data_IF_664027800975
#
_entry.id   IF_664027800975
#
_cell.length_a   1.000
_cell.length_b   1.000
_cell.length_c   1.000
_cell.angle_alpha   90.00
_cell.angle_beta   90.00
_cell.angle_gamma   90.00
#
_symmetry.space_group_name_H-M   'P 1'
#
loop_
_entity.id
_entity.type
_entity.pdbx_description
1 polymer ?
#
# COMPACT_ATOMS: atom_id res chain seq x y z
N UNK A 1 -8.51 -17.50 4.72
CA UNK A 1 -7.53 -16.76 4.60
C UNK A 1 -6.64 -16.49 3.88
N UNK A 2 -6.54 -15.30 3.02
CA UNK A 2 -5.51 -15.10 1.84
C UNK A 2 -4.19 -14.85 2.25
N UNK A 3 -3.43 -16.50 1.93
CA UNK A 3 -2.16 -16.59 2.35
C UNK A 3 -1.22 -15.53 1.92
N UNK A 4 -1.25 -14.85 1.13
CA UNK A 4 -0.92 -13.61 0.04
C UNK A 4 -1.00 -12.29 1.18
N UNK A 5 -1.86 -12.07 1.70
CA UNK A 5 -1.65 -10.86 2.56
C UNK A 5 -1.14 -11.09 3.75
N UNK A 6 -1.13 -12.58 4.68
CA UNK A 6 0.11 -12.56 5.80
C UNK A 6 1.68 -12.67 5.12
N UNK A 7 1.74 -13.28 4.08
CA UNK A 7 3.23 -12.74 3.43
C UNK A 7 3.68 -11.47 3.25
N UNK A 8 2.79 -10.57 3.25
CA UNK A 8 3.12 -9.42 2.56
C UNK A 8 3.60 -8.70 3.89
N UNK A 9 2.94 -8.59 4.94
CA UNK A 9 2.88 -8.35 6.07
C UNK A 9 4.18 -8.59 7.19
N UNK A 10 4.31 -10.34 6.94
CA UNK A 10 5.92 -10.51 6.99
C UNK A 10 7.16 -10.07 6.71
N UNK A 11 6.99 -10.04 5.18
CA UNK A 11 7.80 -8.88 4.82
C UNK A 11 7.95 -8.11 5.14
N UNK A 12 7.32 -7.10 4.83
CA UNK A 12 6.60 -5.83 5.67
C UNK A 12 7.70 -5.74 6.71
N UNK A 13 7.42 -6.39 8.11
CA UNK A 13 7.93 -6.38 8.94
C UNK A 13 9.27 -6.69 9.43
N UNK A 14 9.63 -7.54 8.33
CA UNK A 14 11.14 -8.57 8.16
C UNK A 14 11.75 -7.14 7.52
N UNK A 15 11.56 -6.63 6.41
CA UNK A 15 12.16 -5.46 6.11
C UNK A 15 12.27 -4.21 6.77
N UNK A 16 11.08 -3.72 8.13
CA UNK A 16 11.37 -2.84 9.26
C UNK A 16 12.43 -3.28 9.88
N UNK A 17 12.48 -4.31 10.38
CA UNK A 17 13.76 -5.17 11.07
C UNK A 17 14.75 -4.95 10.94
N UNK A 18 14.85 -5.30 9.71
CA UNK A 18 16.32 -4.79 8.75
C UNK A 18 16.52 -3.35 8.95
N UNK A 19 15.96 -2.78 8.13
CA UNK A 19 16.24 -1.02 8.26
C UNK A 19 16.55 -0.88 9.69
N UNK A 20 15.90 -1.01 10.98
CA UNK A 20 16.10 -0.72 12.30
C UNK A 20 17.42 -1.13 12.74
N UNK A 21 18.02 -2.41 12.38
CA UNK A 21 19.21 -2.91 12.35
C UNK A 21 20.14 -2.00 11.47
N UNK A 22 20.26 -1.80 10.58
CA UNK A 22 20.63 -0.85 9.77
C UNK A 22 21.03 0.84 10.54
N UNK A 23 20.11 0.81 11.14
CA UNK A 23 19.67 2.78 11.60
C UNK A 23 20.95 2.27 13.06
N UNK A 24 20.83 1.18 13.59
CA UNK A 24 21.35 0.91 14.89
C UNK A 24 22.93 0.86 14.67
N UNK A 25 23.30 0.18 14.00
CA UNK A 25 25.16 0.22 13.07
C UNK A 25 25.34 1.65 12.39
N UNK A 26 24.54 2.30 12.32
CA UNK A 26 24.52 3.91 11.53
C UNK A 26 25.01 4.69 13.17
N UNK A 27 23.92 4.70 14.02
CA UNK A 27 24.09 5.34 15.61
C UNK A 27 25.82 4.74 16.25
N UNK A 28 26.02 3.74 16.17
CA UNK A 28 27.26 2.92 16.53
C UNK A 28 28.61 3.89 15.87
N UNK A 29 28.19 3.76 14.60
CA UNK A 29 29.48 4.93 13.54
C UNK A 29 29.40 5.94 13.88
N UNK A 30 28.09 7.00 14.13
CA UNK A 30 28.22 8.20 14.76
C UNK A 30 28.90 8.59 16.18
N UNK A 31 28.70 7.48 16.89
CA UNK A 31 28.79 7.56 18.12
C UNK A 31 30.13 7.52 18.20
N UNK A 32 30.63 6.40 17.68
CA UNK A 32 32.74 6.30 17.37
C UNK A 32 32.91 7.04 16.81
N UNK A 33 32.86 8.09 15.47
CA UNK A 33 33.16 8.92 15.15
C UNK A 33 33.07 10.26 15.58
N UNK A 34 31.76 10.17 16.78
CA UNK A 34 31.98 11.80 17.59
C UNK A 34 32.95 11.83 18.56
N UNK A 35 33.05 10.37 19.20
CA UNK A 35 34.33 10.66 20.16
C UNK A 35 35.67 10.20 19.34
N UNK A 36 35.96 9.79 18.56
CA UNK A 36 37.09 10.18 18.10
C UNK A 36 37.57 11.24 17.33
N UNK A 37 36.45 12.38 17.26
CA UNK A 37 35.99 13.50 16.95
C UNK A 37 36.62 14.55 18.32
N UNK A 38 35.67 14.48 18.98
CA UNK A 38 36.05 14.67 20.65
C UNK A 38 37.50 14.82 21.13
N UNK A 39 38.12 13.61 21.11
CA UNK A 39 39.86 12.96 21.22
C UNK A 39 40.59 13.79 20.18
N UNK A 40 40.20 13.25 19.18
CA UNK A 40 40.93 14.74 18.36
C UNK A 40 41.19 16.34 18.51
N UNK A 41 39.94 16.74 18.97
CA UNK A 41 39.38 18.43 19.54
C UNK A 41 40.04 18.20 21.01
N UNK A 42 40.28 17.44 21.91
CA UNK A 42 40.91 17.43 23.15
C UNK A 42 42.17 17.58 23.02
N UNK A 43 43.35 16.78 21.78
CA UNK A 43 44.29 16.79 21.96
C UNK A 43 45.00 18.38 21.03
N UNK A 44 44.19 18.82 19.99
CA UNK A 44 44.27 20.24 19.95
C UNK A 44 44.26 21.17 20.80
N UNK A 45 45.48 21.76 21.21
CA UNK A 45 45.54 22.38 22.28
C UNK A 45 44.17 23.42 22.01
N UNK A 46 43.66 23.80 23.56
CA UNK A 46 42.32 24.85 23.76
C UNK A 46 43.07 25.69 23.07
N UNK A 47 42.10 26.48 22.14
CA UNK A 47 42.21 27.80 21.19
C UNK A 47 42.57 28.91 21.86
N UNK A 48 42.18 29.11 23.52
CA UNK A 48 42.88 30.01 24.63
C UNK A 48 43.95 29.98 25.35
N UNK A 49 44.93 29.34 24.42
CA UNK A 49 46.92 29.75 25.03
C UNK A 49 47.69 28.96 23.54
N UNK A 50 47.11 28.49 22.80
CA UNK A 50 48.10 28.43 21.23
C UNK A 50 47.75 29.58 20.45
N UNK A 51 48.76 30.28 19.95
CA UNK A 51 48.30 31.45 19.02
C UNK A 51 48.26 30.64 17.33
N UNK A 52 46.92 31.00 16.93
CA UNK A 52 46.47 30.28 15.95
C UNK A 52 47.13 30.04 15.01
N UNK A 53 47.20 29.37 13.81
CA UNK A 53 48.37 28.80 12.72
C UNK A 53 48.63 30.38 12.00
N UNK A 54 47.76 31.44 12.11
CA UNK A 54 48.10 32.49 11.35
C UNK A 54 49.02 33.58 12.06
N UNK A 55 48.87 33.50 13.67
CA UNK A 55 49.58 33.77 14.42
C UNK A 55 51.14 33.20 14.82
N UNK A 56 51.02 31.76 14.63
CA UNK A 56 52.58 31.49 14.29
C UNK A 56 53.30 31.79 12.64
N UNK A 57 52.36 31.87 11.89
CA UNK A 57 52.86 31.98 10.81
C UNK A 57 53.60 34.12 10.87
N UNK A 58 52.72 34.93 11.98
CA UNK A 58 53.37 36.26 11.78
C UNK A 58 54.69 36.02 12.39
N UNK A 59 54.63 35.19 13.28
CA UNK A 59 55.92 34.60 14.76
C UNK A 59 57.10 34.08 13.37
N UNK A 60 56.83 33.26 12.79
CA UNK A 60 57.87 32.89 11.79
C UNK A 60 58.50 34.54 11.03
N UNK A 61 57.66 35.10 10.10
CA UNK A 61 57.66 35.89 9.45
C UNK A 61 58.76 37.55 10.47
N UNK A 62 58.41 37.17 11.52
CA UNK A 62 59.12 38.38 12.40
C UNK A 62 60.67 37.55 12.72
N UNK A 63 61.04 36.16 13.00
CA UNK A 63 61.75 35.83 13.21
C UNK A 63 62.78 35.56 12.17
N UNK A 64 61.87 35.34 10.66
CA UNK A 64 63.31 36.00 9.38
C UNK A 64 63.82 36.91 9.15
N UNK A 65 62.63 38.26 9.57
CA UNK A 65 62.88 39.20 9.55
C UNK A 65 63.89 39.70 10.49
N UNK A 66 64.16 38.96 11.77
CA UNK A 66 65.03 39.36 12.63
C UNK A 66 66.42 37.97 12.18
N UNK A 67 66.10 37.35 11.99
CA UNK A 67 67.39 36.53 10.89
C UNK A 67 68.07 37.30 9.69
N UNK A 68 67.22 38.08 8.81
CA UNK A 68 67.99 38.60 7.93
C UNK A 68 68.51 39.57 8.14
N UNK A 69 67.98 40.61 9.34
CA UNK A 69 69.02 41.34 9.63
C UNK A 69 70.31 41.28 10.42
N UNK A 70 70.50 39.96 11.14
CA UNK A 70 71.23 39.58 11.74
C UNK A 70 72.52 39.49 10.68
N UNK A 71 72.14 38.80 9.60
CA UNK A 71 72.86 38.46 8.73
C UNK A 71 73.23 39.77 7.97
N UNK A 72 72.87 40.81 7.75
CA UNK A 72 73.11 41.80 6.89
C UNK A 72 74.54 42.45 8.32
N UNK A 73 73.85 42.39 9.57
CA UNK A 73 74.89 43.23 10.49
C UNK A 73 76.31 42.38 10.67
N UNK A 74 75.93 40.95 10.88
CA UNK A 74 76.99 39.64 10.46
C UNK A 74 78.03 40.12 9.66
N UNK A 75 77.43 40.60 8.41
CA UNK A 75 78.38 40.38 7.06
C UNK A 75 78.93 42.12 7.03
N UNK A 76 78.38 43.35 7.56
CA UNK A 76 79.05 44.42 7.96
C UNK A 76 80.38 43.67 8.83
N UNK A 77 80.20 43.48 10.20
CA UNK A 77 81.42 42.92 10.89
C UNK A 77 82.02 41.79 10.32
N UNK A 78 82.23 41.17 9.62
CA UNK A 78 82.94 40.17 8.51
C UNK A 78 83.84 41.00 7.34
N UNK A 79 83.14 42.15 6.86
CA UNK A 79 84.00 43.52 6.17
C UNK A 79 84.89 44.02 6.95
N UNK A 80 84.39 44.42 8.13
CA UNK A 80 85.57 45.33 9.40
C UNK A 80 86.57 44.34 9.62
N UNK A 81 85.94 43.40 10.01
CA UNK A 81 87.58 42.15 9.88
C UNK A 81 88.41 41.89 9.25
N UNK A 82 87.76 42.06 7.65
CA UNK A 82 88.72 41.69 6.79
C UNK A 82 89.90 43.51 6.44
N UNK A 83 88.76 44.41 6.91
CA UNK A 83 89.81 46.00 6.50
C UNK A 83 90.56 45.64 8.02
N UNK A 84 90.64 45.48 8.79
CA UNK A 84 91.38 45.35 10.36
C UNK A 84 92.25 44.70 9.82
N UNK A 85 92.36 43.17 9.36
CA UNK A 85 93.31 42.71 8.83
C UNK A 85 93.98 42.99 7.74
N UNK A 86 93.83 43.76 7.05
CA UNK A 86 94.30 43.64 5.49
C UNK A 86 95.17 45.36 6.19
N UNK A 87 94.98 46.19 7.14
CA UNK A 87 95.54 47.24 7.66
C UNK A 87 96.37 47.16 8.43
N UNK A 88 96.41 46.01 9.46
CA UNK A 88 97.41 44.90 9.97
C UNK A 88 98.54 44.75 9.35
N UNK A 89 98.10 44.12 8.58
CA UNK A 89 99.41 43.50 7.40
C UNK A 89 100.18 44.90 6.66
N UNK A 90 99.74 46.20 6.49
CA UNK A 90 100.24 47.34 6.10
C UNK A 90 101.29 48.04 7.60
N UNK A 91 100.66 47.75 8.52
CA UNK A 91 101.69 48.64 9.42
C UNK A 91 102.96 47.84 9.75
N UNK A 92 104.17 48.35 9.58
CA UNK A 92 105.67 48.31 10.16
C UNK A 92 105.24 47.87 11.52
N UNK A 93 106.11 46.93 12.16
CA UNK A 93 106.07 45.91 14.00
C UNK A 93 106.26 47.57 14.63
N UNK A 94 105.00 47.77 16.12
CA UNK A 94 105.17 48.23 17.12
C UNK A 94 103.72 48.88 17.44
N UNK A 95 103.13 48.63 16.74
CA UNK A 95 101.38 49.20 17.46
C UNK A 95 100.20 48.28 17.22
N UNK A 96 100.44 47.15 17.15
CA UNK A 96 98.91 45.55 16.83
C UNK A 96 98.09 45.93 18.01
N UNK A 97 98.28 46.40 19.00
CA UNK A 97 97.59 45.52 20.63
C UNK A 97 96.41 46.52 20.24
N UNK A 98 96.34 47.65 19.56
CA UNK A 98 94.49 48.03 19.35
C UNK A 98 93.87 47.80 18.26
N UNK A 99 94.42 47.16 17.37
CA UNK A 99 94.32 46.28 16.08
C UNK A 99 93.70 44.87 16.34
N UNK A 100 94.43 44.49 17.59
CA UNK A 100 94.17 43.10 17.64
C UNK A 100 92.95 43.07 18.93
N UNK A 101 92.96 43.95 19.37
CA UNK A 101 92.06 44.19 20.58
C UNK A 101 90.65 44.34 19.73
N UNK A 102 90.60 45.21 18.59
CA UNK A 102 89.23 45.38 17.94
C UNK A 102 89.26 43.93 16.75
N UNK A 103 90.03 43.60 16.60
CA UNK A 103 89.54 42.03 15.54
C UNK A 103 88.89 41.06 16.99
N UNK A 104 89.57 41.18 17.92
CA UNK A 104 88.94 39.97 19.06
C UNK A 104 87.22 39.94 19.38
N UNK A 105 87.32 41.41 19.13
CA UNK A 105 85.69 42.36 19.99
C UNK A 105 85.22 41.89 18.43
N UNK A 106 85.21 42.46 17.69
CA UNK A 106 84.66 42.22 16.37
C UNK A 106 84.40 40.44 15.79
N UNK A 107 84.97 39.88 15.89
CA UNK A 107 85.05 38.76 16.12
C UNK A 107 83.83 38.06 16.97
N UNK A 108 84.18 37.96 18.01
CA UNK A 108 82.95 37.47 19.20
C UNK A 108 81.93 38.12 18.92
N UNK A 109 81.39 39.42 18.47
CA UNK A 109 80.34 39.86 18.17
C UNK A 109 79.73 39.02 16.99
N UNK A 110 80.71 39.00 15.87
CA UNK A 110 80.19 38.12 14.44
C UNK A 110 80.07 36.92 15.06
N UNK A 111 80.44 36.41 15.84
CA UNK A 111 79.98 35.09 16.26
C UNK A 111 78.69 34.80 17.16
N UNK A 112 78.30 35.78 17.99
CA UNK A 112 77.39 35.87 19.20
C UNK A 112 76.01 36.07 17.96
N UNK A 113 76.32 36.64 16.88
CA UNK A 113 75.40 36.88 15.89
C UNK A 113 75.24 35.56 15.05
N UNK A 114 76.42 34.64 15.08
CA UNK A 114 75.81 33.69 14.42
C UNK A 114 75.62 32.86 15.19
N UNK A 115 75.32 32.56 16.16
CA UNK A 115 75.08 31.48 16.97
C UNK A 115 72.78 32.33 17.40
N UNK A 116 73.01 33.09 17.42
CA UNK A 116 71.81 33.86 17.60
C UNK A 116 70.44 33.52 16.59
N UNK A 117 71.47 33.73 15.08
CA UNK A 117 70.65 33.39 13.64
C UNK A 117 70.37 31.56 13.70
N UNK A 118 71.43 30.90 14.21
CA UNK A 118 71.08 29.19 14.15
C UNK A 118 69.93 29.37 15.16
N UNK A 119 70.00 29.94 16.47
CA UNK A 119 68.88 29.21 17.21
C UNK A 119 67.59 30.15 16.70
N UNK A 120 67.29 31.03 16.01
CA UNK A 120 66.46 32.08 15.49
C UNK A 120 65.82 30.86 14.28
N UNK A 121 66.61 30.63 13.90
CA UNK A 121 66.67 29.29 12.27
C UNK A 121 66.05 28.00 13.21
N UNK A 122 66.30 27.70 13.94
CA UNK A 122 65.91 26.15 14.48
C UNK A 122 64.58 26.58 15.30
N UNK A 123 63.90 27.98 16.06
CA UNK A 123 62.73 28.19 16.30
C UNK A 123 62.08 28.17 14.98
N UNK A 124 62.09 28.64 14.23
CA UNK A 124 61.28 28.86 13.02
C UNK A 124 61.09 27.33 11.93
N UNK A 125 62.07 26.53 12.42
CA UNK A 125 61.75 24.96 11.68
C UNK A 125 60.87 24.37 12.58
N UNK A 126 61.08 24.80 13.83
CA UNK A 126 60.40 24.02 14.55
C UNK A 126 58.80 24.74 14.68
N UNK A 127 58.57 25.79 14.64
CA UNK A 127 57.66 26.23 14.19
C UNK A 127 56.52 25.62 12.83
N UNK A 128 57.56 25.30 12.24
CA UNK A 128 56.55 25.47 10.24
C UNK A 128 56.31 24.09 10.64
N UNK A 129 57.12 23.10 11.76
CA UNK A 129 56.44 21.38 11.53
C UNK A 129 55.28 21.41 12.47
N UNK A 130 55.54 22.54 13.29
CA UNK A 130 53.89 22.51 13.90
C UNK A 130 52.73 23.07 13.13
N UNK A 131 52.70 24.20 12.50
CA UNK A 131 52.47 24.06 11.34
C UNK A 131 51.67 22.97 10.40
N UNK A 132 52.55 22.17 10.14
CA UNK A 132 52.07 20.98 8.76
C UNK A 132 51.58 20.26 9.81
N UNK A 133 51.69 19.80 11.04
CA UNK A 133 51.17 19.16 11.94
C UNK A 133 49.74 19.42 12.01
N UNK A 134 49.51 20.59 12.43
CA UNK A 134 47.96 21.00 12.72
C UNK A 134 47.28 21.07 11.58
N UNK A 135 47.59 21.75 10.33
CA UNK A 135 46.94 21.09 9.21
C UNK A 135 46.77 19.76 8.84
N UNK A 136 47.86 19.03 8.88
CA UNK A 136 47.20 17.21 8.91
C UNK A 136 46.00 17.15 9.27
N UNK A 137 45.99 17.70 10.79
CA UNK A 137 44.84 17.66 11.93
C UNK A 137 43.56 17.90 11.59
N UNK A 138 43.72 18.93 11.14
CA UNK A 138 42.67 20.16 10.55
C UNK A 138 41.62 19.19 9.17
N UNK A 139 42.98 18.70 8.51
CA UNK A 139 42.21 17.85 7.45
C UNK A 139 41.64 16.69 7.72
N UNK A 140 41.92 15.95 8.98
CA UNK A 140 41.16 14.91 9.58
C UNK A 140 40.00 15.60 9.95
N UNK A 141 40.36 16.25 10.95
CA UNK A 141 38.78 16.66 11.40
C UNK A 141 37.66 17.03 10.41
N UNK A 142 37.88 17.66 9.22
CA UNK A 142 37.14 18.24 8.66
C UNK A 142 36.52 16.60 7.56
N UNK A 143 37.39 15.92 7.32
CA UNK A 143 37.04 14.42 6.40
C UNK A 143 35.93 13.69 7.53
N UNK A 144 36.41 13.67 8.94
CA UNK A 144 35.60 12.92 9.88
C UNK A 144 33.97 13.88 10.09
N UNK A 145 34.54 15.26 10.08
CA UNK A 145 33.10 16.02 10.07
C UNK A 145 32.00 15.67 9.18
N UNK A 146 32.77 15.98 7.87
CA UNK A 146 31.61 15.38 6.73
C UNK A 146 31.62 14.10 6.42
N UNK A 147 32.10 13.25 7.16
CA UNK A 147 31.51 11.60 7.22
C UNK A 147 30.06 11.49 8.14
N UNK A 148 30.79 11.76 9.11
CA UNK A 148 29.23 12.25 10.43
C UNK A 148 27.77 12.80 9.67
N UNK A 149 28.35 13.77 9.31
CA UNK A 149 27.16 14.61 8.81
C UNK A 149 26.37 13.57 7.45
N UNK A 150 27.08 12.98 6.47
CA UNK A 150 26.47 11.95 5.73
C UNK A 150 26.14 10.91 6.16
N UNK A 151 26.42 10.12 7.69
CA UNK A 151 25.59 9.23 8.32
C UNK A 151 24.74 9.84 8.90
N UNK A 152 24.53 11.14 9.22
CA UNK A 152 23.13 11.23 10.04
C UNK A 152 22.05 11.98 8.78
N UNK A 153 22.41 11.97 7.54
CA UNK A 153 21.34 12.53 6.79
C UNK A 153 21.01 11.14 5.95
N UNK A 154 21.68 9.48 6.13
CA UNK A 154 20.80 8.70 6.19
C UNK A 154 20.21 8.00 6.86
N UNK A 155 20.78 8.03 7.82
CA UNK A 155 20.09 7.89 9.24
C UNK A 155 18.12 8.34 8.94
N UNK A 156 18.21 9.17 8.58
CA UNK A 156 16.98 10.54 8.69
C UNK A 156 15.81 9.57 7.18
N UNK A 157 17.02 9.49 6.44
CA UNK A 157 16.29 8.83 5.69
C UNK A 157 15.61 7.32 5.65
N UNK A 158 16.16 6.80 6.24
CA UNK A 158 15.67 5.71 6.79
C UNK A 158 14.94 5.56 8.14
N UNK A 159 14.57 6.38 9.01
CA UNK A 159 13.64 6.41 9.45
C UNK A 159 12.56 6.75 9.43
N UNK A 160 12.57 7.90 8.22
CA UNK A 160 11.47 8.14 6.80
C UNK A 160 10.69 6.98 6.48
N UNK A 161 11.66 6.31 6.45
CA UNK A 161 11.24 4.88 5.27
C UNK A 161 10.38 4.11 6.34
N UNK A 162 10.69 3.69 7.68
CA UNK A 162 10.51 3.14 8.44
C UNK A 162 9.14 3.51 9.02
N UNK A 163 9.39 5.10 9.32
CA UNK A 163 7.48 5.57 9.33
C UNK A 163 6.85 5.05 8.57
N UNK A 164 6.96 5.42 6.82
CA UNK A 164 6.21 5.16 5.80
C UNK A 164 5.62 3.02 5.94
N UNK A 165 6.72 2.59 6.24
CA UNK A 165 6.31 1.16 6.67
C UNK A 165 5.32 0.71 7.51
N UNK A 166 5.92 1.25 8.74
CA UNK A 166 4.61 1.44 10.09
C UNK A 166 3.29 1.74 9.84
N UNK A 167 3.20 2.70 9.12
CA UNK A 167 1.95 3.04 8.50
C UNK A 167 1.38 2.58 7.56
N UNK A 168 1.80 1.86 6.61
CA UNK A 168 1.72 0.56 6.00
C UNK A 168 0.92 -0.53 6.84
N UNK A 169 1.98 -0.71 7.47
CA UNK A 169 1.56 -2.11 8.41
C UNK A 169 0.11 -1.80 9.13
N UNK A 170 -0.35 -0.84 9.68
CA UNK A 170 -1.32 -0.16 10.29
C UNK A 170 -2.70 -0.27 9.53
N UNK A 171 -2.49 0.16 8.26
CA UNK A 171 -3.44 -0.19 7.30
C UNK A 171 -3.77 -1.34 6.84
N UNK A 172 -2.92 -1.58 6.53
CA UNK A 172 -3.26 -3.62 5.97
C UNK A 172 -3.99 -4.36 7.59
N UNK A 173 -3.02 -4.00 8.68
CA UNK A 173 -3.69 -4.53 9.97
C UNK A 173 -4.97 -4.26 9.97
N UNK A 174 -5.84 -2.51 9.92
CA UNK A 174 -7.15 -2.38 9.91
C UNK A 174 -8.15 -3.21 8.74
N UNK A 175 -7.31 -3.19 7.88
CA UNK A 175 -8.21 -3.72 6.73
C UNK A 175 -8.40 -5.33 6.73
N UNK A 176 -7.31 -5.92 7.40
CA UNK A 176 -7.43 -6.93 7.73
C UNK A 176 -8.63 -7.33 8.59
N UNK A 177 -8.60 -6.71 9.78
CA UNK A 177 -9.79 -7.00 10.53
C UNK A 177 -11.00 -6.47 10.15
N UNK A 178 -11.10 -5.65 9.35
CA UNK A 178 -12.82 -5.12 8.78
C UNK A 178 -13.25 -6.38 7.83
N UNK A 179 -12.57 -6.78 7.04
CA UNK A 179 -12.11 -8.03 5.95
C UNK A 179 -13.25 -9.23 7.11
N UNK A 180 -12.12 -9.02 7.94
CA UNK A 180 -12.67 -10.65 9.31
C UNK A 180 -14.20 -10.35 9.82
N UNK A 181 -14.20 -9.36 10.07
CA UNK A 181 -15.92 -8.97 10.54
C UNK A 181 -16.43 -8.64 9.31
N UNK A 182 -16.36 -8.28 8.21
CA UNK A 182 -17.30 -8.95 7.02
C UNK A 182 -17.57 -10.27 7.41
N UNK A 183 -16.60 -11.21 7.15
CA UNK A 183 -16.54 -12.61 6.27
C UNK A 183 -17.23 -13.19 8.16
N UNK A 184 -17.27 -12.58 9.19
CA UNK A 184 -18.17 -13.25 10.05
C UNK A 184 -19.64 -12.53 10.15
N UNK A 185 -19.89 -11.80 9.32
CA UNK A 185 -21.53 -11.47 9.09
C UNK A 185 -21.81 -12.31 8.09
N UNK A 186 -21.22 -12.61 6.78
CA UNK A 186 -21.65 -13.44 5.92
C UNK A 186 -21.93 -14.37 6.21
N UNK A 187 -21.01 -15.21 7.59
CA UNK A 187 -21.03 -16.22 7.82
C UNK A 187 -22.22 -16.66 8.25
N UNK A 188 -22.17 -15.81 9.46
CA UNK A 188 -23.79 -15.61 10.10
C UNK A 188 -25.38 -15.43 9.26
N UNK A 189 -25.10 -14.90 8.34
CA UNK A 189 -26.11 -14.91 7.62
C UNK A 189 -26.58 -15.82 6.89
N UNK A 190 -25.19 -16.61 6.00
CA UNK A 190 -25.40 -17.89 5.55
C UNK A 190 -25.93 -18.88 6.57
N UNK A 191 -25.71 -18.89 7.49
CA UNK A 191 -25.89 -20.21 8.88
C UNK A 191 -27.39 -20.12 9.11
N UNK A 192 -28.62 -17.99 8.98
CA UNK A 192 -29.56 -18.03 9.20
C UNK A 192 -30.20 -18.54 7.45
N UNK A 193 -29.92 -18.27 6.57
CA UNK A 193 -30.74 -18.72 5.54
C UNK A 193 -30.42 -20.62 5.40
N UNK A 194 -29.60 -21.05 5.80
CA UNK A 194 -30.04 -22.70 6.13
C UNK A 194 -30.58 -22.97 7.08
N UNK A 195 -30.88 -22.35 7.91
CA UNK A 195 -32.02 -22.71 8.84
C UNK A 195 -33.33 -22.07 8.52
N UNK A 196 -33.45 -21.16 7.75
CA UNK A 196 -34.57 -20.87 7.26
C UNK A 196 -35.27 -21.84 5.90
N UNK A 197 -34.20 -22.28 5.65
CA UNK A 197 -34.22 -23.84 4.16
C UNK A 197 -34.58 -24.64 5.07
N UNK A 198 -34.33 -25.17 5.77
CA UNK A 198 -34.55 -26.08 6.54
C UNK A 198 -36.31 -25.85 6.70
N UNK A 199 -36.70 -24.86 8.04
CA UNK A 199 -37.52 -25.12 8.25
C UNK A 199 -38.67 -25.01 6.99
N UNK A 200 -38.42 -24.71 5.72
CA UNK A 200 -39.37 -24.48 4.62
C UNK A 200 -39.51 -25.65 4.02
N UNK A 201 -38.37 -26.89 4.66
CA UNK A 201 -38.25 -28.35 4.04
C UNK A 201 -39.32 -28.96 4.56
N UNK A 202 -39.23 -28.38 5.96
CA UNK A 202 -40.03 -29.51 6.86
C UNK A 202 -41.69 -28.95 7.01
N UNK A 203 -42.10 -27.59 6.68
CA UNK A 203 -42.99 -27.27 6.02
C UNK A 203 -43.67 -27.79 4.47
N UNK A 204 -42.74 -27.85 4.09
CA UNK A 204 -43.31 -28.29 2.59
C UNK A 204 -43.30 -29.68 2.17
N UNK A 205 -42.81 -30.55 3.40
CA UNK A 205 -43.33 -31.89 3.55
C UNK A 205 -44.28 -31.93 4.65
N UNK A 206 -45.12 -31.30 5.37
CA UNK A 206 -46.11 -31.45 6.07
C UNK A 206 -47.48 -31.07 5.12
N UNK A 207 -46.86 -30.45 4.80
CA UNK A 207 -47.88 -29.48 3.43
C UNK A 207 -47.97 -30.98 2.12
N UNK A 208 -46.88 -31.21 2.08
CA UNK A 208 -47.29 -32.58 0.60
C UNK A 208 -47.93 -33.48 1.39
N UNK A 209 -47.50 -34.33 3.03
CA UNK A 209 -48.39 -34.79 3.32
C UNK A 209 -50.30 -34.80 3.72
N UNK A 210 -50.38 -34.03 3.86
CA UNK A 210 -51.94 -33.51 4.11
C UNK A 210 -52.37 -33.31 2.72
N UNK A 211 -52.06 -32.84 1.87
CA UNK A 211 -52.11 -32.64 0.54
C UNK A 211 -52.72 -34.19 -0.26
N UNK A 212 -51.55 -35.13 -0.13
CA UNK A 212 -51.80 -36.34 -0.23
C UNK A 212 -52.71 -37.36 0.65
N UNK A 213 -53.09 -36.67 1.89
CA UNK A 213 -54.29 -37.31 3.01
C UNK A 213 -55.40 -36.35 1.90
N UNK A 214 -55.63 -35.31 1.69
CA UNK A 214 -56.85 -34.29 1.24
C UNK A 214 -57.09 -35.39 0.06
N UNK A 215 -56.25 -35.88 -0.97
CA UNK A 215 -56.90 -36.33 -2.61
C UNK A 215 -56.95 -38.14 -1.80
N UNK A 216 -56.19 -38.57 -1.12
CA UNK A 216 -57.16 -39.89 -0.58
C UNK A 216 -58.47 -39.86 -0.16
N UNK A 217 -58.90 -39.00 0.41
CA UNK A 217 -60.22 -38.56 1.17
C UNK A 217 -60.98 -38.04 -0.61
N UNK A 218 -60.84 -37.24 -0.85
CA UNK A 218 -61.48 -36.66 -2.37
C UNK A 218 -61.69 -38.09 -3.16
N UNK A 219 -60.57 -38.77 -3.34
CA UNK A 219 -60.99 -40.60 -3.78
C UNK A 219 -62.05 -41.20 -3.43
N UNK A 220 -61.53 -41.43 -1.91
CA UNK A 220 -63.39 -41.96 -1.06
C UNK A 220 -64.33 -41.42 -1.28
N UNK A 221 -64.32 -40.08 -1.43
CA UNK A 221 -66.10 -39.37 -1.54
C UNK A 221 -66.10 -39.20 -3.04
N UNK A 222 -64.90 -39.57 -3.76
CA UNK A 222 -65.86 -39.87 -4.94
C UNK A 222 -66.32 -40.94 -5.57
N UNK A 223 -65.84 -41.80 -4.82
CA UNK A 223 -66.00 -43.77 -4.99
C UNK A 223 -67.82 -43.62 -3.81
N UNK A 224 -67.81 -43.27 -3.14
CA UNK A 224 -69.25 -43.12 -2.09
C UNK A 224 -69.73 -42.34 -3.52
N UNK A 225 -69.72 -41.15 -4.11
CA UNK A 225 -70.54 -40.59 -4.62
C UNK A 225 -71.24 -41.36 -5.58
N UNK A 226 -70.09 -41.98 -6.55
CA UNK A 226 -70.29 -42.80 -7.75
C UNK A 226 -70.96 -43.73 -7.30
N UNK A 227 -71.19 -44.37 -6.64
CA UNK A 227 -72.14 -45.73 -5.79
C UNK A 227 -73.39 -44.90 -5.51
N UNK A 228 -73.83 -43.93 -4.76
CA UNK A 228 -75.14 -43.19 -4.42
C UNK A 228 -75.26 -43.04 -6.14
N UNK A 229 -74.71 -42.41 -6.72
CA UNK A 229 -75.21 -41.98 -8.15
C UNK A 229 -76.05 -43.61 -8.27
N UNK A 230 -75.21 -44.56 -9.00
CA UNK A 230 -75.39 -45.94 -9.13
C UNK A 230 -77.02 -46.64 -8.22
N UNK A 231 -77.21 -46.12 -7.04
CA UNK A 231 -78.06 -46.66 -6.11
C UNK A 231 -79.45 -45.97 -6.74
N UNK A 232 -79.21 -44.28 -6.87
CA UNK A 232 -80.38 -43.58 -7.38
C UNK A 232 -80.52 -43.97 -9.05
N UNK A 233 -79.70 -43.81 -9.42
CA UNK A 233 -79.87 -44.71 -10.78
C UNK A 233 -80.98 -46.19 -11.13
N UNK A 234 -80.19 -47.24 -9.75
CA UNK A 234 -81.02 -48.07 -9.78
C UNK A 234 -82.62 -47.88 -9.44
N UNK A 235 -83.28 -47.12 -8.26
CA UNK A 235 -84.04 -46.64 -7.70
C UNK A 235 -85.19 -46.16 -8.65
N UNK A 236 -84.81 -45.10 -9.81
CA UNK A 236 -84.91 -44.18 -10.68
C UNK A 236 -85.42 -45.63 -11.94
N UNK A 237 -85.00 -46.63 -12.43
CA UNK A 237 -85.19 -47.60 -12.90
C UNK A 237 -86.23 -48.44 -12.17
N UNK A 238 -86.34 -48.88 -10.81
CA UNK A 238 -87.15 -49.11 -9.77
C UNK A 238 -88.48 -48.72 -10.34
N UNK A 239 -88.47 -47.18 -9.92
CA UNK A 239 -89.99 -46.57 -10.25
C UNK A 239 -90.19 -46.37 -11.74
N UNK A 240 -89.06 -46.39 -12.29
CA UNK A 240 -90.20 -46.58 -13.65
C UNK A 240 -90.57 -48.00 -14.11
N UNK A 241 -90.07 -49.21 -13.68
CA UNK A 241 -90.78 -50.35 -13.65
C UNK A 241 -91.96 -50.36 -12.74
N UNK A 242 -92.31 -49.60 -11.39
CA UNK A 242 -93.46 -49.80 -10.96
C UNK A 242 -94.39 -48.69 -11.42
N UNK A 243 -94.58 -48.10 -12.92
CA UNK A 243 -95.11 -47.44 -13.48
C UNK A 243 -95.98 -46.06 -12.76
N UNK A 244 -94.82 -45.74 -12.03
CA UNK A 244 -95.40 -43.95 -11.25
C UNK A 244 -94.10 -43.48 -11.93
N UNK A 245 -94.39 -42.25 -13.19
CA UNK A 245 -93.41 -41.17 -13.77
C UNK A 245 -92.82 -41.18 -14.66
N UNK A 246 -93.49 -40.08 -15.56
CA UNK A 246 -93.03 -39.64 -17.01
C UNK A 246 -91.59 -39.27 -16.88
N UNK A 247 -90.81 -39.24 -18.03
CA UNK A 247 -89.04 -38.85 -18.12
C UNK A 247 -89.55 -37.50 -18.55
N UNK A 248 -88.38 -37.13 -16.99
CA UNK A 248 -88.10 -35.36 -17.85
C UNK A 248 -86.51 -35.66 -17.95
N UNK A 249 -86.16 -35.91 -19.47
CA UNK A 249 -84.66 -35.41 -19.83
C UNK A 249 -84.13 -34.06 -19.06
N UNK A 250 -83.24 -33.54 -18.36
CA UNK A 250 -82.53 -32.73 -18.73
C UNK A 250 -81.20 -32.43 -19.09
N UNK A 251 -80.76 -31.68 -20.37
CA UNK A 251 -79.23 -31.41 -20.92
C UNK A 251 -78.84 -30.49 -19.84
N UNK A 252 -77.27 -31.11 -19.78
CA UNK A 252 -76.81 -30.32 -18.63
C UNK A 252 -75.55 -30.39 -20.33
N UNK A 253 -75.29 -29.87 -21.73
CA UNK A 253 -74.41 -29.09 -22.00
C UNK A 253 -73.04 -28.91 -21.13
N UNK A 254 -72.36 -29.11 -20.45
CA UNK A 254 -71.07 -28.95 -20.22
C UNK A 254 -70.25 -27.96 -21.07
N UNK A 255 -70.54 -26.80 -21.26
CA UNK A 255 -69.92 -26.03 -22.33
C UNK A 255 -68.69 -26.02 -22.31
N UNK A 256 -67.35 -26.92 -22.41
CA UNK A 256 -65.87 -26.72 -21.96
C UNK A 256 -65.50 -25.66 -22.66
N UNK A 257 -65.51 -24.65 -22.35
CA UNK A 257 -64.70 -23.53 -22.74
C UNK A 257 -63.77 -23.77 -22.91
N UNK A 258 -63.14 -24.34 -24.52
CA UNK A 258 -61.63 -24.07 -24.68
C UNK A 258 -60.24 -23.07 -23.73
N UNK A 259 -60.18 -23.28 -22.82
CA UNK A 259 -58.74 -22.25 -22.22
C UNK A 259 -57.58 -22.51 -23.23
N UNK A 260 -58.14 -20.89 -24.28
CA UNK A 260 -57.21 -21.27 -25.19
C UNK A 260 -55.94 -20.44 -24.72
N UNK A 261 -54.59 -21.18 -25.02
CA UNK A 261 -53.21 -20.34 -24.87
C UNK A 261 -53.36 -19.18 -25.63
N UNK A 262 -53.08 -18.33 -24.87
CA UNK A 262 -53.04 -16.66 -25.37
C UNK A 262 -51.31 -16.39 -25.67
N UNK A 263 -50.70 -15.38 -26.72
CA UNK A 263 -49.77 -15.47 -27.47
C UNK A 263 -49.38 -13.84 -27.40
N UNK A 264 -48.48 -13.50 -26.75
CA UNK A 264 -48.01 -12.49 -26.75
C UNK A 264 -47.07 -11.67 -27.46
N UNK A 265 -46.45 -10.80 -28.11
CA UNK A 265 -44.92 -10.56 -29.20
C UNK A 265 -44.37 -9.41 -28.28
N UNK A 266 -43.29 -9.17 -28.39
CA UNK A 266 -42.41 -7.81 -27.70
C UNK A 266 -42.37 -7.05 -28.86
N UNK A 267 -43.15 -6.24 -28.88
CA UNK A 267 -42.93 -4.72 -29.49
C UNK A 267 -42.85 -3.73 -29.02
N UNK A 268 -41.77 -2.78 -29.23
CA UNK A 268 -41.32 -1.55 -28.74
C UNK A 268 -40.77 -1.86 -26.69
N UNK A 269 -40.43 -2.68 -26.83
CA UNK A 269 -40.35 -3.65 -25.56
C UNK A 269 -41.43 -3.50 -24.10
N UNK A 270 -42.34 -3.90 -24.91
CA UNK A 270 -43.50 -4.45 -23.94
C UNK A 270 -44.37 -6.02 -24.73
N UNK A 271 -44.80 -6.66 -24.22
CA UNK A 271 -45.40 -7.79 -24.63
C UNK A 271 -47.04 -7.18 -24.94
N UNK A 272 -47.28 -7.47 -26.21
CA UNK A 272 -48.72 -7.40 -26.63
C UNK A 272 -49.42 -8.35 -27.01
N UNK A 273 -50.54 -8.30 -26.28
CA UNK A 273 -51.47 -10.00 -27.22
C UNK A 273 -52.02 -10.30 -28.64
N UNK A 274 -51.59 -11.31 -29.00
CA UNK A 274 -51.31 -11.61 -30.45
C UNK A 274 -52.46 -12.62 -30.80
N UNK A 275 -52.90 -12.54 -31.88
CA UNK A 275 -53.93 -13.92 -31.82
C UNK A 275 -53.22 -15.05 -32.76
N UNK A 276 -52.29 -14.86 -32.62
CA UNK A 276 -51.45 -16.15 -33.44
C UNK A 276 -49.80 -15.91 -32.96
N UNK A 277 -49.32 -17.10 -32.85
CA UNK A 277 -47.92 -17.18 -32.59
C UNK A 277 -46.92 -16.69 -33.06
N UNK A 278 -46.22 -15.89 -32.60
CA UNK A 278 -45.32 -14.67 -33.65
C UNK A 278 -43.87 -15.46 -34.07
N UNK A 279 -43.24 -14.81 -34.76
CA UNK A 279 -42.17 -15.11 -35.14
C UNK A 279 -40.99 -14.61 -33.80
N UNK A 280 -39.94 -14.86 -33.75
CA UNK A 280 -39.16 -14.11 -32.73
C UNK A 280 -38.97 -14.13 -31.30
N UNK A 281 -39.67 -13.43 -30.63
CA UNK A 281 -39.02 -13.17 -28.91
C UNK A 281 -40.88 -13.66 -28.86
N UNK A 282 -41.55 -14.40 -28.05
CA UNK A 282 -42.88 -15.22 -27.31
C UNK A 282 -43.19 -15.01 -26.40
N UNK A 283 -43.74 -14.55 -25.50
CA UNK A 283 -44.47 -14.58 -23.93
C UNK A 283 -45.57 -15.41 -24.41
N UNK A 284 -45.74 -16.80 -23.92
CA UNK A 284 -47.14 -17.77 -24.07
C UNK A 284 -47.75 -18.06 -22.76
N UNK A 285 -49.19 -17.58 -22.64
CA UNK A 285 -49.61 -17.95 -21.07
C UNK A 285 -50.38 -19.20 -21.59
N UNK A 286 -49.50 -20.42 -19.99
CA UNK A 286 -50.68 -21.73 -20.04
C UNK A 286 -51.06 -21.62 -18.79
N UNK A 287 -52.75 -21.31 -18.89
CA UNK A 287 -53.30 -21.09 -17.60
C UNK A 287 -53.26 -22.90 -17.06
N UNK A 288 -53.24 -23.51 -17.63
CA UNK A 288 -53.92 -24.82 -16.67
C UNK A 288 -52.60 -25.37 -16.04
N UNK A 289 -51.37 -24.97 -16.80
CA UNK A 289 -50.18 -24.87 -15.26
C UNK A 289 -49.17 -24.47 -14.94
N UNK A 290 -50.69 -22.70 -14.76
CA UNK A 290 -49.83 -21.28 -14.06
C UNK A 290 -48.67 -21.04 -14.32
N UNK A 291 -48.14 -21.18 -15.97
CA UNK A 291 -46.95 -21.05 -16.01
C UNK A 291 -47.01 -19.91 -17.34
N UNK A 292 -45.70 -19.12 -17.10
CA UNK A 292 -45.61 -18.09 -18.26
C UNK A 292 -44.56 -18.96 -19.09
N UNK A 293 -44.59 -18.86 -20.52
CA UNK A 293 -43.22 -20.05 -21.13
C UNK A 293 -42.65 -18.77 -22.14
N UNK A 294 -41.44 -18.19 -22.00
CA UNK A 294 -41.37 -16.94 -22.88
C UNK A 294 -39.69 -17.96 -23.66
N UNK A 295 -40.33 -17.79 -25.04
CA UNK A 295 -39.34 -18.70 -26.15
C UNK A 295 -38.92 -17.34 -27.00
N UNK A 296 -37.35 -17.33 -27.02
CA UNK A 296 -35.99 -16.54 -27.98
C UNK A 296 -35.98 -16.82 -29.05
N UNK A 297 -36.52 -16.80 -30.41
CA UNK A 297 -35.77 -16.94 -31.61
C UNK A 297 -34.30 -16.81 -31.42
N UNK A 298 -33.34 -17.88 -32.30
CA UNK A 298 -32.11 -17.51 -32.82
C UNK A 298 -31.82 -16.37 -33.12
N UNK A 299 -32.57 -15.67 -33.97
CA UNK A 299 -31.94 -14.78 -35.09
C UNK A 299 -32.45 -13.73 -34.42
N UNK A 300 -32.81 -13.34 -32.48
CA UNK A 300 -32.83 -12.20 -31.79
C UNK A 300 -31.69 -11.61 -31.35
N UNK A 301 -31.38 -9.76 -31.42
CA UNK A 301 -30.16 -9.35 -31.32
C UNK A 301 -29.93 -10.03 -29.62
N UNK A 302 -29.16 -9.54 -28.78
CA UNK A 302 -28.36 -9.86 -27.24
C UNK A 302 -29.23 -8.74 -26.66
N UNK A 303 -29.67 -7.35 -27.20
CA UNK A 303 -30.21 -6.11 -26.61
C UNK A 303 -31.29 -6.36 -26.67
N UNK A 304 -32.22 -7.11 -27.87
CA UNK A 304 -33.24 -7.33 -27.67
C UNK A 304 -33.68 -8.58 -26.65
N UNK A 305 -33.42 -9.48 -26.62
CA UNK A 305 -33.27 -10.53 -25.66
C UNK A 305 -33.24 -10.24 -24.47
N UNK A 306 -32.36 -9.37 -23.75
CA UNK A 306 -31.98 -8.63 -22.48
C UNK A 306 -33.20 -7.40 -22.16
N UNK A 307 -33.94 -7.35 -23.39
CA UNK A 307 -34.97 -6.17 -22.74
C UNK A 307 -36.20 -7.07 -22.24
N UNK A 308 -36.46 -8.02 -23.47
CA UNK A 308 -37.78 -8.90 -23.28
C UNK A 308 -37.51 -9.80 -22.06
N UNK A 309 -36.28 -10.57 -21.77
CA UNK A 309 -35.92 -11.09 -19.79
C UNK A 309 -36.30 -10.50 -19.45
N UNK A 310 -35.86 -9.02 -19.00
CA UNK A 310 -36.38 -7.97 -17.67
C UNK A 310 -37.39 -7.87 -17.80
N UNK A 311 -38.41 -7.52 -18.94
CA UNK A 311 -39.77 -7.23 -18.75
C UNK A 311 -40.81 -8.74 -18.28
N UNK A 312 -40.05 -9.60 -18.74
CA UNK A 312 -40.70 -10.99 -18.52
C UNK A 312 -40.56 -11.60 -17.17
N UNK A 313 -39.49 -11.11 -16.70
CA UNK A 313 -39.34 -11.50 -15.13
C UNK A 313 -39.88 -10.50 -13.92
N UNK A 314 -41.14 -9.53 -14.85
CA UNK A 314 -41.53 -8.63 -13.87
C UNK A 314 -43.06 -9.42 -13.98
N UNK A 315 -43.28 -10.11 -14.80
CA UNK A 315 -44.54 -10.50 -14.96
C UNK A 315 -44.85 -11.18 -13.98
N UNK A 316 -44.56 -12.77 -13.22
CA UNK A 316 -44.93 -12.97 -12.11
C UNK A 316 -45.45 -12.58 -11.04
N UNK A 317 -44.58 -11.07 -10.71
CA UNK A 317 -44.64 -10.37 -9.51
C UNK A 317 -46.27 -9.70 -9.86
N UNK A 318 -45.85 -9.25 -10.90
CA UNK A 318 -47.10 -7.70 -11.14
C UNK A 318 -48.06 -8.43 -12.00
N UNK A 319 -48.33 -9.17 -12.53
CA UNK A 319 -48.95 -10.01 -14.15
C UNK A 319 -48.48 -8.97 -14.92
N UNK A 320 -49.45 -9.19 -16.46
CA UNK A 320 -49.32 -8.46 -17.80
C UNK A 320 -50.68 -7.84 -17.61
N UNK A 321 -51.11 -6.80 -18.09
CA UNK A 321 -51.47 -5.90 -18.51
C UNK A 321 -52.03 -5.57 -19.85
N UNK A 322 -53.70 -6.03 -19.83
CA UNK A 322 -54.11 -6.17 -21.25
C UNK A 322 -54.50 -5.30 -21.63
N UNK A 323 -54.75 -5.02 -22.99
CA UNK A 323 -55.52 -3.68 -23.48
C UNK A 323 -56.95 -2.96 -22.72
N UNK A 324 -57.72 -4.34 -22.27
CA UNK A 324 -58.96 -3.75 -21.45
C UNK A 324 -58.60 -3.96 -19.93
N UNK A 325 -57.20 -3.12 -19.56
CA UNK A 325 -57.28 -2.91 -17.93
C UNK A 325 -56.99 -4.52 -17.37
N UNK A 326 -57.24 -5.47 -17.91
CA UNK A 326 -57.42 -6.21 -16.59
C UNK A 326 -55.62 -7.16 -16.63
N UNK A 327 -55.44 -8.03 -15.70
CA UNK A 327 -54.03 -8.35 -15.08
C UNK A 327 -54.55 -9.74 -15.42
N UNK A 328 -53.51 -10.20 -15.92
CA UNK A 328 -53.59 -11.90 -16.29
C UNK A 328 -52.02 -12.19 -15.93
N UNK A 329 -52.28 -13.81 -15.52
CA UNK A 329 -51.07 -14.89 -14.96
C UNK A 329 -50.02 -14.47 -14.09
N UNK A 330 -50.58 -13.11 -13.03
CA UNK A 330 -50.31 -12.83 -11.64
C UNK A 330 -50.01 -13.53 -10.58
N UNK A 331 -48.59 -14.26 -10.55
CA UNK A 331 -48.13 -15.42 -9.54
C UNK A 331 -47.65 -16.58 -10.44
N UNK A 332 -47.41 -16.62 -11.87
CA UNK A 332 -47.63 -17.65 -12.58
C UNK A 332 -45.87 -18.00 -12.96
N UNK A 333 -45.22 -19.07 -12.66
CA UNK A 333 -44.19 -19.17 -13.12
C UNK A 333 -43.13 -19.08 -14.39
N UNK A 334 -42.06 -18.18 -14.57
CA UNK A 334 -42.06 -17.79 -15.84
C UNK A 334 -41.02 -18.90 -16.21
N UNK A 335 -41.21 -19.93 -17.58
CA UNK A 335 -39.86 -20.60 -18.07
C UNK A 335 -39.38 -20.04 -18.96
N UNK A 336 -37.75 -20.17 -19.45
CA UNK A 336 -37.49 -19.60 -20.47
C UNK A 336 -36.85 -20.50 -21.16
N UNK A 337 -37.50 -21.14 -22.47
CA UNK A 337 -37.17 -22.01 -23.40
C UNK A 337 -36.17 -21.65 -24.61
N UNK A 338 -35.30 -22.12 -25.10
CA UNK A 338 -34.36 -21.63 -26.31
C UNK A 338 -32.99 -20.88 -26.32
N UNK A 339 -32.04 -21.33 -24.97
CA UNK A 339 -30.79 -20.65 -24.97
C UNK A 339 -30.03 -21.41 -26.09
#
# INVERSE_FOLDING_TARGET
MNNRSINLEKQTRAKVEKLSMEIAERDHKIQQLTTELEQLTAILPSVSTVSTSADMVVLIKEHQNKIDKIEGERLQYLQVIKRLKDEKQKLKEGDYSEIEKELDEVRKTAQQLQKEKKNLGNKVSKLQRQIEHLNVQLTYVETYKTKSEVLVEDKKELLQQIKTLEGRIKTQTVAQEDLKRALQETEEKLKRTLQDLDEIRQKNWKINLELEQVKTELSKSRDLNESQADKIKLLKLQLIAAGEIETSASNSTGTSIPIQKKYFDFVKNLFVNVSRKPDGIILELEPLKRRWILTIGSQISVVEKNKALRVARSIPGTGLRIPNGTIVGKGYELIVTGE
#
